data_IF_822116173569
#
_entry.id   IF_822116173569
#
_cell.length_a   1.000
_cell.length_b   1.000
_cell.length_c   1.000
_cell.angle_alpha   90.00
_cell.angle_beta   90.00
_cell.angle_gamma   90.00
#
_symmetry.space_group_name_H-M   'P 1'
#
loop_
_entity.id
_entity.type
_entity.pdbx_description
1 polymer ?
#
# COMPACT_ATOMS: atom_id res chain seq x y z
N UNK A 1 -5.58 -7.84 53.70
CA UNK A 1 -6.07 -9.47 52.79
C UNK A 1 -7.37 -9.12 51.84
N UNK A 2 -8.40 -8.35 52.41
CA UNK A 2 -9.52 -7.92 51.47
C UNK A 2 -9.12 -6.72 50.03
N UNK A 3 -8.46 -6.27 50.44
CA UNK A 3 -8.20 -4.83 49.87
C UNK A 3 -7.34 -5.30 48.64
N UNK A 4 -6.50 -6.27 49.07
CA UNK A 4 -5.47 -6.54 47.70
C UNK A 4 -6.26 -7.61 46.70
N UNK A 5 -7.39 -8.09 46.93
CA UNK A 5 -8.29 -8.71 46.06
C UNK A 5 -9.24 -8.08 45.25
N UNK A 6 -9.33 -6.77 45.69
CA UNK A 6 -10.22 -6.06 44.83
C UNK A 6 -9.08 -5.27 44.09
N UNK A 7 -8.25 -4.77 44.51
CA UNK A 7 -6.43 -3.90 43.46
C UNK A 7 -6.36 -5.02 42.19
N UNK A 8 -6.67 -6.51 42.37
CA UNK A 8 -6.05 -7.57 41.78
C UNK A 8 -7.67 -7.56 40.33
N UNK A 9 -8.99 -7.47 40.94
CA UNK A 9 -10.27 -7.00 40.05
C UNK A 9 -10.17 -6.28 39.36
N UNK A 10 -9.90 -5.03 39.05
CA UNK A 10 -9.61 -4.00 38.71
C UNK A 10 -8.89 -3.75 37.66
N UNK A 11 -7.58 -4.69 37.81
CA UNK A 11 -6.49 -4.71 36.77
C UNK A 11 -6.76 -5.49 35.76
N UNK A 12 -7.39 -6.33 35.87
CA UNK A 12 -8.09 -7.57 34.71
C UNK A 12 -9.07 -7.11 33.61
N UNK A 13 -10.00 -5.64 34.46
CA UNK A 13 -10.64 -5.03 33.55
C UNK A 13 -10.11 -4.57 31.98
N UNK A 14 -8.88 -4.17 32.14
CA UNK A 14 -8.50 -3.15 30.99
C UNK A 14 -7.13 -4.11 30.36
N UNK A 15 -7.60 -5.58 30.22
CA UNK A 15 -6.41 -6.37 29.90
C UNK A 15 -6.72 -6.60 28.40
N UNK A 16 -7.70 -6.64 27.74
CA UNK A 16 -7.85 -7.31 26.78
C UNK A 16 -8.58 -6.27 25.56
N UNK A 17 -7.61 -5.42 25.02
CA UNK A 17 -8.36 -4.37 23.82
C UNK A 17 -6.98 -4.21 22.71
N UNK A 18 -6.63 -5.94 22.16
CA UNK A 18 -5.99 -5.85 21.45
C UNK A 18 -6.69 -5.33 19.67
N UNK A 19 -6.51 -3.81 19.84
CA UNK A 19 -7.48 -3.33 18.75
C UNK A 19 -6.46 -3.47 17.34
N UNK A 20 -7.14 -4.55 16.83
CA UNK A 20 -6.51 -4.69 15.58
C UNK A 20 -7.04 -3.11 14.50
N UNK A 21 -6.37 -3.28 13.69
CA UNK A 21 -7.08 -2.08 12.67
C UNK A 21 -8.35 -2.27 12.35
N UNK A 22 -9.33 -1.45 12.47
CA UNK A 22 -10.70 -1.78 11.94
C UNK A 22 -10.83 -1.72 10.48
N UNK A 23 -11.64 -2.28 9.49
CA UNK A 23 -12.22 -1.72 8.34
C UNK A 23 -11.45 -0.48 8.16
N UNK A 24 -12.75 0.48 8.51
CA UNK A 24 -12.13 1.84 7.92
C UNK A 24 -10.82 2.12 8.20
N UNK A 25 -10.29 1.71 8.79
CA UNK A 25 -8.61 1.92 8.92
C UNK A 25 -7.51 1.55 7.74
N UNK A 26 -7.89 0.26 7.39
CA UNK A 26 -7.74 -0.62 5.95
C UNK A 26 -8.14 0.42 4.83
N UNK A 27 -9.35 0.59 4.74
CA UNK A 27 -10.09 1.40 3.51
C UNK A 27 -9.45 2.59 3.40
N UNK A 28 -9.29 3.23 4.28
CA UNK A 28 -8.28 5.05 4.84
C UNK A 28 -7.30 4.57 4.45
N UNK A 29 -6.13 3.51 4.64
CA UNK A 29 -5.12 3.40 4.19
C UNK A 29 -4.63 3.09 2.73
N UNK A 30 -5.51 1.97 2.33
CA UNK A 30 -5.24 1.90 0.98
C UNK A 30 -5.88 3.23 -0.18
N UNK A 31 -6.07 3.87 0.53
CA UNK A 31 -6.59 5.36 -0.65
C UNK A 31 -5.48 6.18 -0.14
N UNK A 32 -5.27 5.76 0.83
CA UNK A 32 -3.59 6.91 0.82
C UNK A 32 -2.37 6.27 -0.07
N UNK A 33 -2.47 4.99 -0.06
CA UNK A 33 -1.72 4.12 -1.03
C UNK A 33 -2.05 4.23 -2.54
N UNK A 34 -2.72 4.19 -2.50
CA UNK A 34 -3.31 4.33 -4.24
C UNK A 34 -3.47 5.95 -4.45
N UNK A 35 -3.78 7.02 -4.00
CA UNK A 35 -3.46 8.28 -4.15
C UNK A 35 -2.24 8.75 -3.76
N UNK A 36 -1.40 8.04 -3.21
CA UNK A 36 0.10 8.72 -3.60
C UNK A 36 0.69 8.02 -4.32
N UNK A 37 0.48 6.62 -4.37
CA UNK A 37 1.52 5.92 -5.72
C UNK A 37 0.59 6.26 -7.34
N UNK A 38 -0.29 6.98 -7.43
CA UNK A 38 -0.96 7.33 -8.84
C UNK A 38 0.04 9.17 -8.91
N UNK A 39 -0.25 9.43 -7.56
CA UNK A 39 0.55 11.23 -8.05
C UNK A 39 2.10 11.21 -8.23
N UNK A 40 2.97 10.33 -7.57
CA UNK A 40 3.59 9.99 -8.23
C UNK A 40 4.61 9.50 -9.38
N UNK A 41 3.26 8.70 -9.96
CA UNK A 41 3.69 7.87 -10.95
C UNK A 41 3.74 8.99 -12.36
N UNK A 42 4.70 8.09 -13.32
CA UNK A 42 4.67 9.27 -14.30
C UNK A 42 3.88 9.20 -15.70
N UNK A 43 3.07 7.92 -15.39
CA UNK A 43 2.18 7.20 -16.20
C UNK A 43 1.04 8.31 -16.42
N UNK A 44 0.62 8.74 -18.14
CA UNK A 44 -0.83 8.78 -18.05
C UNK A 44 -1.78 8.05 -17.66
N UNK A 45 -2.93 7.88 -17.80
CA UNK A 45 -4.05 6.98 -17.13
C UNK A 45 -3.63 5.93 -16.05
N UNK A 46 -2.32 6.72 -14.79
CA UNK A 46 -1.85 5.43 -14.24
C UNK A 46 -3.39 4.70 -12.85
N UNK A 47 -3.14 3.64 -13.88
CA UNK A 47 -4.58 2.51 -12.71
C UNK A 47 -3.46 1.43 -12.21
N UNK A 48 -4.30 1.06 -11.11
CA UNK A 48 -3.44 0.01 -10.40
C UNK A 48 -4.09 -1.68 -10.99
N UNK A 49 -2.87 -2.37 -11.04
CA UNK A 49 -2.75 -3.81 -11.90
C UNK A 49 -3.72 -4.14 -10.94
N UNK A 50 -4.05 -4.55 -9.54
CA UNK A 50 -4.25 -5.46 -8.59
C UNK A 50 -4.31 -4.93 -7.57
N UNK A 51 -4.47 -5.55 -6.52
CA UNK A 51 -4.55 -5.16 -4.62
C UNK A 51 -2.75 -5.18 -4.24
N UNK A 52 -2.76 -3.60 -3.78
CA UNK A 52 -1.55 -3.60 -2.86
C UNK A 52 -1.13 -4.76 -2.23
N UNK A 53 0.28 -4.93 -2.46
CA UNK A 53 1.32 -5.98 -1.72
C UNK A 53 1.76 -5.38 -0.24
N UNK A 54 0.97 -5.68 0.91
CA UNK A 54 1.68 -5.21 2.08
C UNK A 54 2.28 -6.15 2.67
N UNK A 55 3.40 -5.19 2.81
CA UNK A 55 4.29 -5.93 4.41
C UNK A 55 3.92 -5.67 5.74
N UNK A 56 4.78 -6.24 6.57
CA UNK A 56 4.64 -5.89 8.26
C UNK A 56 5.92 -4.54 8.42
N UNK A 57 5.79 -4.16 9.53
CA UNK A 57 6.17 -2.66 9.61
C UNK A 57 7.77 -2.94 9.86
N UNK A 58 8.16 -3.88 9.82
CA UNK A 58 9.74 -4.09 10.08
C UNK A 58 10.02 -3.71 8.43
N UNK A 59 9.47 -4.08 7.26
CA UNK A 59 9.70 -3.61 5.68
C UNK A 59 9.34 -2.56 5.83
N UNK A 60 8.28 -1.90 6.39
CA UNK A 60 7.75 -0.29 6.40
C UNK A 60 6.93 -0.10 4.79
N UNK A 61 6.95 -0.75 4.14
CA UNK A 61 6.65 -0.12 2.76
C UNK A 61 5.53 -1.18 1.89
N UNK A 62 4.22 -0.39 1.67
CA UNK A 62 3.38 -1.45 1.00
C UNK A 62 3.67 -1.04 -0.96
N UNK A 63 4.04 -2.40 -1.49
CA UNK A 63 4.06 -2.01 -3.02
C UNK A 63 2.35 -2.35 -3.86
N UNK A 64 2.65 -1.17 -4.64
CA UNK A 64 1.59 -1.45 -5.61
C UNK A 64 2.03 -1.01 -6.70
N UNK A 65 1.59 -2.27 -8.00
CA UNK A 65 1.60 -1.92 -9.65
C UNK A 65 0.71 -1.45 -10.16
N UNK A 66 1.16 -0.24 -11.27
CA UNK A 66 0.47 0.64 -11.78
C UNK A 66 0.69 0.46 -13.07
N UNK A 67 -0.45 0.73 -13.94
CA UNK A 67 -0.27 0.68 -15.26
C UNK A 67 -1.02 1.66 -16.14
N UNK A 68 -0.45 2.26 -17.09
CA UNK A 68 -1.27 3.31 -17.77
C UNK A 68 -0.31 3.37 -19.33
N UNK A 69 -0.29 4.78 -19.54
CA UNK A 69 0.35 5.06 -21.02
C UNK A 69 1.80 6.34 -20.63
N UNK A 70 2.79 5.75 -21.16
CA UNK A 70 4.09 6.29 -21.24
C UNK A 70 3.47 7.78 -21.99
N UNK A 71 3.70 9.01 -21.47
CA UNK A 71 3.51 10.71 -22.19
C UNK A 71 4.36 11.10 -22.96
N UNK A 72 5.76 10.15 -23.11
CA UNK A 72 6.59 10.80 -24.08
C UNK A 72 6.18 10.28 -25.00
N UNK A 73 6.14 11.52 -26.50
CA UNK A 73 6.04 11.47 -27.50
C UNK A 73 6.43 10.01 -28.43
N UNK A 74 7.99 9.58 -28.56
CA UNK A 74 8.43 8.79 -28.38
C UNK A 74 8.34 7.54 -28.25
N UNK A 75 7.69 7.31 -27.05
CA UNK A 75 6.96 5.83 -26.67
C UNK A 75 5.89 5.15 -27.72
N UNK A 76 4.89 7.14 -28.24
CA UNK A 76 3.93 6.50 -29.15
C UNK A 76 2.59 5.66 -28.15
N UNK A 77 2.69 6.42 -27.05
CA UNK A 77 1.63 5.71 -26.47
C UNK A 77 1.51 4.50 -25.55
N UNK A 78 2.80 3.82 -25.75
CA UNK A 78 3.04 2.54 -25.73
C UNK A 78 2.65 2.23 -23.80
N UNK A 79 2.00 1.07 -23.22
CA UNK A 79 1.70 0.89 -21.97
C UNK A 79 2.36 0.87 -21.06
N UNK A 80 2.68 1.31 -20.19
CA UNK A 80 3.44 1.40 -19.22
C UNK A 80 3.44 0.58 -18.00
N UNK A 81 4.30 0.47 -16.95
CA UNK A 81 4.18 -0.69 -15.81
C UNK A 81 4.82 -0.03 -14.72
N UNK A 82 5.13 0.33 -13.57
CA UNK A 82 5.59 0.80 -12.60
C UNK A 82 5.41 0.15 -11.32
N UNK A 83 6.47 0.04 -10.31
CA UNK A 83 6.02 -0.43 -9.24
C UNK A 83 6.02 0.97 -8.29
N UNK A 84 5.51 1.02 -7.57
CA UNK A 84 5.18 1.93 -6.51
C UNK A 84 5.68 1.54 -5.12
N UNK A 85 6.69 2.10 -4.38
CA UNK A 85 6.83 1.72 -2.84
C UNK A 85 6.19 2.65 -2.23
N UNK A 86 4.63 2.76 -1.24
CA UNK A 86 4.47 3.55 -0.38
C UNK A 86 5.19 3.46 0.94
N UNK A 87 6.47 4.12 1.51
CA UNK A 87 6.20 4.61 2.73
C UNK A 87 5.38 4.65 4.27
N UNK A 88 4.96 3.73 4.61
CA UNK A 88 4.19 3.88 5.40
C UNK A 88 4.28 4.95 6.40
N UNK A 89 5.60 4.76 6.77
CA UNK A 89 5.89 6.52 8.20
C UNK A 89 6.35 7.50 7.57
N UNK A 90 6.84 7.39 6.35
CA UNK A 90 7.00 9.18 6.13
C UNK A 90 5.91 9.49 4.98
N UNK A 91 5.07 8.58 4.49
CA UNK A 91 3.29 8.65 3.48
C UNK A 91 3.71 9.17 2.38
N UNK A 92 4.73 8.41 1.89
CA UNK A 92 5.67 8.80 0.46
C UNK A 92 5.74 7.73 -0.31
N UNK A 93 5.43 8.05 -1.48
CA UNK A 93 5.26 7.34 -2.85
C UNK A 93 6.38 7.32 -3.13
N UNK A 94 7.43 6.29 -3.76
CA UNK A 94 8.33 6.48 -4.77
C UNK A 94 7.97 5.50 -5.80
N UNK A 95 8.92 5.86 -6.64
CA UNK A 95 7.95 4.79 -8.36
C UNK A 95 9.06 4.46 -8.98
N UNK A 96 9.04 3.68 -9.77
CA UNK A 96 10.47 2.71 -11.17
C UNK A 96 9.52 2.41 -11.59
N UNK A 97 9.94 2.57 -13.02
CA UNK A 97 9.39 1.73 -14.41
C UNK A 97 9.52 0.29 -14.09
N UNK A 98 8.97 -0.73 -14.48
CA UNK A 98 8.84 -2.57 -14.15
C UNK A 98 8.25 -2.87 -15.29
N UNK A 99 7.94 -2.76 -16.68
CA UNK A 99 8.01 -3.30 -18.37
C UNK A 99 8.28 -4.56 -17.90
N UNK A 100 9.70 -4.80 -17.41
CA UNK A 100 9.76 -6.95 -17.70
C UNK A 100 8.69 -7.47 -16.65
N UNK A 101 7.79 -7.14 -15.90
CA UNK A 101 7.09 -7.83 -14.95
C UNK A 101 6.05 -8.62 -16.13
N UNK A 102 5.65 -7.62 -17.30
CA UNK A 102 4.71 -8.24 -18.42
C UNK A 102 4.96 -9.48 -19.24
N UNK A 103 4.81 -11.16 -19.21
CA UNK A 103 5.17 -11.60 -19.93
C UNK A 103 5.18 -11.34 -21.33
N UNK A 104 6.22 -10.97 -22.73
CA UNK A 104 6.41 -10.63 -23.65
C UNK A 104 4.79 -11.38 -24.03
N UNK A 105 4.14 -10.74 -24.46
CA UNK A 105 2.84 -11.40 -25.35
C UNK A 105 3.57 -12.00 -26.57
N UNK A 106 3.69 -13.05 -26.47
CA UNK A 106 3.79 -13.89 -27.70
C UNK A 106 2.37 -13.17 -28.43
N UNK A 107 2.92 -12.63 -29.77
CA UNK A 107 1.45 -12.22 -30.74
C UNK A 107 1.08 -13.68 -31.68
N UNK A 108 0.26 -14.20 -31.27
CA UNK A 108 -0.10 -15.25 -32.24
C UNK A 108 -0.01 -15.07 -33.94
#
# INVERSE_FOLDING_TARGET
>A
MKTITLLFLSLTALATQAHASSPDAWAAYDKAVLTGCTKASGLKDAKPVGTAAQFDDRVGYTALLLQGQYPQKHMKGQQGTELCLYDKKAKTAYVTEWDSIRPTAKKP
#
